data_IF_069526281323
#
_entry.id   IF_069526281323
#
_cell.length_a   1.000
_cell.length_b   1.000
_cell.length_c   1.000
_cell.angle_alpha   90.00
_cell.angle_beta   90.00
_cell.angle_gamma   90.00
#
_symmetry.space_group_name_H-M   'P 1'
#
loop_
_entity.id
_entity.type
_entity.pdbx_description
1 polymer ?
#
# COMPACT_ATOMS: atom_id res chain seq x y z
N UNK A 1 -5.74 -5.70 -33.25
CA UNK A 1 -4.57 -6.01 -31.97
C UNK A 1 -4.86 -6.41 -31.14
N UNK A 2 -4.24 -7.78 -30.49
CA UNK A 2 -4.79 -8.54 -29.66
C UNK A 2 -4.71 -8.15 -28.31
N UNK A 3 -5.94 -8.30 -27.54
CA UNK A 3 -6.26 -7.65 -25.50
C UNK A 3 -5.26 -8.28 -25.06
N UNK A 4 -4.20 -7.51 -24.39
CA UNK A 4 -3.07 -7.44 -24.05
C UNK A 4 -3.33 -7.68 -22.18
N UNK A 5 -3.47 -8.42 -21.72
CA UNK A 5 -3.63 -8.42 -20.06
C UNK A 5 -2.90 -9.37 -18.93
N UNK A 6 -2.77 -9.48 -17.96
CA UNK A 6 -2.20 -10.66 -17.00
C UNK A 6 -2.39 -11.93 -17.71
N UNK A 7 -1.22 -12.47 -17.69
CA UNK A 7 -0.49 -13.86 -18.34
C UNK A 7 -0.32 -13.65 -19.66
N UNK A 8 -0.64 -12.70 -20.65
CA UNK A 8 -0.38 -12.38 -21.78
C UNK A 8 1.31 -12.75 -22.26
N UNK A 9 1.90 -13.48 -23.16
CA UNK A 9 3.37 -13.94 -23.06
C UNK A 9 3.59 -13.76 -24.40
N UNK A 10 4.76 -12.83 -24.71
CA UNK A 10 5.31 -13.08 -26.20
C UNK A 10 6.00 -14.62 -26.34
N UNK A 11 5.51 -15.56 -27.46
CA UNK A 11 5.83 -17.11 -27.50
C UNK A 11 7.11 -17.16 -27.14
N UNK A 12 7.97 -16.12 -27.62
CA UNK A 12 9.94 -16.64 -27.07
C UNK A 12 9.70 -16.84 -26.00
N UNK A 13 9.39 -16.11 -25.32
CA UNK A 13 9.66 -15.97 -23.55
C UNK A 13 8.66 -16.51 -22.74
N UNK A 14 7.58 -17.64 -23.18
CA UNK A 14 7.07 -18.67 -22.43
C UNK A 14 7.10 -19.32 -21.79
N UNK A 15 7.46 -19.49 -20.26
CA UNK A 15 8.07 -19.94 -19.30
C UNK A 15 7.94 -21.51 -19.18
N UNK A 16 9.47 -22.21 -19.70
CA UNK A 16 9.29 -23.43 -19.25
C UNK A 16 8.49 -24.37 -18.18
N UNK A 17 8.83 -23.25 -16.97
CA UNK A 17 8.24 -23.89 -15.89
C UNK A 17 7.48 -22.44 -14.80
N UNK A 18 6.36 -22.67 -15.65
CA UNK A 18 5.73 -21.92 -14.94
C UNK A 18 5.93 -21.76 -13.14
N UNK A 19 5.40 -22.97 -12.60
CA UNK A 19 5.64 -23.17 -11.02
C UNK A 19 6.98 -22.25 -10.77
N UNK A 20 8.10 -22.26 -11.37
CA UNK A 20 9.29 -21.76 -10.86
C UNK A 20 8.84 -20.12 -11.10
N UNK A 21 8.56 -19.82 -11.84
CA UNK A 21 8.25 -18.44 -12.60
C UNK A 21 7.43 -17.78 -11.67
N UNK A 22 6.27 -18.51 -11.07
CA UNK A 22 5.00 -17.84 -10.23
C UNK A 22 5.48 -17.85 -8.63
N UNK A 23 6.61 -18.73 -8.19
CA UNK A 23 6.78 -18.28 -6.73
C UNK A 23 7.43 -17.63 -6.02
N UNK A 24 8.12 -17.07 -6.86
CA UNK A 24 8.58 -15.32 -6.18
C UNK A 24 6.60 -14.84 -5.66
N UNK A 25 6.38 -14.73 -6.56
CA UNK A 25 4.61 -13.94 -6.45
C UNK A 25 3.98 -14.58 -5.26
N UNK A 26 3.91 -16.06 -5.36
CA UNK A 26 2.97 -16.77 -4.78
C UNK A 26 4.09 -17.92 -3.48
N UNK A 27 3.86 -16.76 -2.12
CA UNK A 27 4.90 -17.58 -1.59
C UNK A 27 3.96 -18.26 -0.27
N UNK A 28 2.78 -17.64 -0.35
CA UNK A 28 2.06 -17.99 0.87
C UNK A 28 0.22 -18.40 0.50
N UNK A 29 -0.35 -19.50 1.50
CA UNK A 29 -1.76 -20.27 1.31
C UNK A 29 -2.11 -20.40 0.03
N UNK A 30 -2.74 -20.58 -0.24
CA UNK A 30 -3.86 -21.13 -1.76
C UNK A 30 -3.05 -20.31 -2.96
N UNK A 31 -2.50 -19.87 -3.08
CA UNK A 31 -1.44 -19.23 -3.81
C UNK A 31 0.02 -20.41 -4.43
N UNK A 32 0.14 -20.93 -3.00
CA UNK A 32 1.37 -22.14 -2.93
C UNK A 32 0.98 -23.10 -4.10
N UNK A 33 2.31 -23.26 -5.09
CA UNK A 33 2.25 -23.98 -6.25
C UNK A 33 1.21 -23.89 -7.55
N UNK A 34 0.52 -22.77 -7.51
CA UNK A 34 -0.14 -22.27 -8.76
C UNK A 34 0.01 -21.43 -9.41
N UNK A 35 0.09 -22.16 -10.91
CA UNK A 35 0.63 -22.06 -12.18
C UNK A 35 0.27 -21.17 -13.06
N UNK A 36 -1.23 -20.24 -12.55
CA UNK A 36 -1.62 -19.07 -13.20
C UNK A 36 -1.41 -17.84 -11.92
N UNK A 37 -1.72 -16.42 -12.46
CA UNK A 37 -1.81 -15.50 -12.16
C UNK A 37 -2.89 -15.32 -11.46
N UNK A 38 -3.32 -14.74 -10.34
CA UNK A 38 -4.39 -14.16 -9.50
C UNK A 38 -4.67 -12.67 -9.63
N UNK A 39 -5.93 -12.44 -10.70
CA UNK A 39 -6.36 -11.12 -11.19
C UNK A 39 -6.95 -11.40 -10.08
N UNK A 40 -6.75 -9.43 -9.20
CA UNK A 40 -7.02 -9.56 -7.59
C UNK A 40 -8.60 -8.24 -7.79
N UNK A 41 -8.60 -7.80 -9.27
CA UNK A 41 -9.35 -7.29 -9.47
C UNK A 41 -10.92 -7.45 -10.09
N UNK A 42 -10.44 -8.62 -10.39
CA UNK A 42 -11.80 -9.75 -10.77
C UNK A 42 -12.01 -10.75 -10.41
N UNK A 43 -11.30 -11.43 -9.19
CA UNK A 43 -11.43 -12.07 -8.46
C UNK A 43 -11.16 -14.08 -9.88
N UNK A 44 -10.55 -13.49 -10.59
CA UNK A 44 -9.97 -14.70 -11.28
C UNK A 44 -8.41 -15.35 -11.67
N UNK A 45 -8.05 -16.84 -11.74
CA UNK A 45 -7.03 -17.25 -12.43
C UNK A 45 -7.08 -17.11 -13.66
N UNK A 46 -5.83 -16.00 -14.14
CA UNK A 46 -5.05 -16.03 -15.26
C UNK A 46 -4.11 -17.05 -16.10
N UNK A 47 -4.44 -18.15 -16.58
CA UNK A 47 -3.10 -18.79 -17.39
C UNK A 47 -2.48 -17.90 -17.89
N UNK A 48 -1.04 -17.90 -18.37
CA UNK A 48 -0.17 -17.77 -19.19
C UNK A 48 -1.01 -17.94 -20.73
N UNK A 49 -0.76 -17.25 -21.77
CA UNK A 49 -1.31 -17.26 -22.77
C UNK A 49 -0.47 -17.00 -24.39
N UNK A 50 -0.02 -17.59 -24.65
CA UNK A 50 0.97 -17.40 -26.00
C UNK A 50 0.00 -16.29 -26.89
N UNK A 51 1.09 -15.00 -27.14
CA UNK A 51 1.15 -13.78 -27.99
C UNK A 51 1.51 -13.84 -29.17
N UNK A 52 1.29 -14.20 -30.13
CA UNK A 52 2.59 -13.89 -31.61
C UNK A 52 3.26 -12.87 -31.59
N UNK A 53 4.64 -13.09 -31.84
CA UNK A 53 5.31 -11.87 -32.37
C UNK A 53 6.02 -10.95 -30.88
N UNK A 54 6.17 -9.96 -30.21
CA UNK A 54 7.08 -9.37 -29.44
C UNK A 54 6.47 -8.11 -28.44
N UNK A 55 4.77 -8.26 -28.70
CA UNK A 55 3.74 -7.06 -28.07
C UNK A 55 3.93 -6.95 -27.02
N UNK A 56 3.91 -7.91 -25.80
CA UNK A 56 4.56 -7.90 -24.89
C UNK A 56 5.73 -6.90 -24.12
N UNK A 57 6.60 -7.21 -24.94
CA UNK A 57 7.97 -6.26 -24.76
C UNK A 57 7.87 -5.07 -25.20
N UNK A 58 7.43 -4.98 -26.29
CA UNK A 58 7.02 -3.51 -26.60
C UNK A 58 6.52 -2.23 -25.81
N UNK A 59 5.35 -3.21 -25.31
CA UNK A 59 4.20 -2.68 -24.17
C UNK A 59 5.10 -2.13 -23.17
N UNK A 60 6.00 -2.81 -22.31
CA UNK A 60 6.98 -2.91 -21.43
C UNK A 60 7.70 -1.84 -21.67
N UNK A 61 8.35 -2.19 -22.60
CA UNK A 61 9.51 -1.01 -23.21
C UNK A 61 8.74 0.23 -23.26
N UNK A 62 7.99 0.67 -23.69
CA UNK A 62 6.99 1.77 -23.34
C UNK A 62 6.79 2.00 -22.17
N UNK A 63 6.26 1.32 -20.95
CA UNK A 63 5.84 1.90 -19.73
C UNK A 63 7.72 1.74 -19.11
N UNK A 64 8.37 1.37 -19.51
CA UNK A 64 9.72 1.72 -18.68
C UNK A 64 9.91 3.05 -19.20
N UNK A 65 10.35 3.41 -20.66
CA UNK A 65 11.18 4.52 -21.44
C UNK A 65 9.50 6.04 -21.04
N UNK A 66 8.60 5.61 -20.56
CA UNK A 66 7.51 6.61 -20.10
C UNK A 66 7.28 6.90 -18.65
N UNK A 67 8.73 6.32 -18.00
CA UNK A 67 8.08 6.41 -16.43
C UNK A 67 7.37 5.38 -15.64
N UNK A 68 6.51 4.70 -15.90
CA UNK A 68 5.20 3.82 -15.34
C UNK A 68 6.07 2.45 -14.82
N UNK A 69 7.51 2.59 -15.01
CA UNK A 69 7.94 0.95 -14.30
C UNK A 69 9.94 1.30 -14.39
N UNK A 70 10.58 0.98 -13.28
CA UNK A 70 11.83 1.66 -13.50
C UNK A 70 12.55 0.33 -13.39
N UNK A 71 12.14 -0.90 -13.50
CA UNK A 71 12.89 -1.95 -14.19
C UNK A 71 12.35 -3.43 -14.46
N UNK A 72 12.67 -4.63 -14.80
CA UNK A 72 11.98 -5.75 -15.05
C UNK A 72 12.90 -7.00 -14.97
N UNK A 73 12.17 -8.20 -14.11
CA UNK A 73 12.89 -9.05 -13.71
C UNK A 73 12.06 -9.95 -15.21
N UNK A 74 11.20 -9.57 -15.68
CA UNK A 74 10.07 -10.81 -16.25
C UNK A 74 9.93 -9.91 -18.13
N UNK A 75 11.08 -9.92 -19.35
CA UNK A 75 10.71 -9.09 -20.31
C UNK A 75 9.90 -10.55 -21.08
N UNK A 76 8.87 -10.19 -21.76
CA UNK A 76 7.66 -10.22 -22.63
C UNK A 76 7.02 -11.61 -21.85
N UNK A 77 6.92 -10.93 -20.79
CA UNK A 77 5.55 -11.60 -19.71
C UNK A 77 4.93 -10.48 -18.78
N UNK A 78 3.98 -10.49 -19.41
CA UNK A 78 2.56 -9.52 -18.57
C UNK A 78 2.45 -10.15 -17.59
N UNK A 79 3.34 -9.78 -16.01
CA UNK A 79 3.09 -9.93 -15.07
C UNK A 79 2.47 -9.02 -14.28
N UNK A 80 2.47 -9.45 -12.92
CA UNK A 80 1.78 -8.47 -12.15
C UNK A 80 2.06 -6.67 -12.15
N UNK A 81 3.80 -6.66 -11.86
CA UNK A 81 4.15 -5.64 -12.46
C UNK A 81 3.57 -4.71 -13.85
N UNK A 82 3.76 -5.79 -14.78
CA UNK A 82 3.24 -5.18 -16.03
C UNK A 82 1.87 -4.74 -15.75
N UNK A 83 0.81 -5.13 -15.36
CA UNK A 83 -0.22 -4.84 -14.68
C UNK A 83 -0.63 -3.91 -14.34
N UNK A 84 0.19 -3.60 -12.72
CA UNK A 84 0.06 -2.24 -12.37
C UNK A 84 0.79 -1.18 -12.95
N UNK A 85 2.04 -1.15 -13.84
CA UNK A 85 1.91 -0.30 -14.67
C UNK A 85 1.38 0.09 -15.54
N UNK A 86 0.68 -0.46 -16.07
CA UNK A 86 -0.70 -0.38 -17.24
C UNK A 86 -1.67 0.52 -16.64
N UNK A 87 -1.83 0.21 -14.89
CA UNK A 87 -2.94 0.73 -14.73
C UNK A 87 -2.71 1.95 -13.98
N UNK A 88 -1.47 2.18 -13.59
CA UNK A 88 -0.43 3.65 -13.16
C UNK A 88 -0.44 4.35 -14.48
N UNK A 89 -0.65 3.84 -15.90
CA UNK A 89 -0.51 5.17 -17.27
C UNK A 89 -2.16 5.08 -17.41
N UNK A 90 -2.99 4.22 -16.82
CA UNK A 90 -4.37 4.58 -16.95
C UNK A 90 -4.74 5.43 -16.34
N UNK A 91 -4.43 5.48 -14.88
CA UNK A 91 -4.99 6.51 -13.73
C UNK A 91 -4.51 8.00 -14.80
N UNK A 92 -2.99 7.79 -15.07
CA UNK A 92 -2.37 8.78 -15.49
C UNK A 92 -2.88 9.98 -17.09
N UNK A 93 -3.19 9.16 -17.40
CA UNK A 93 -4.46 9.30 -18.85
C UNK A 93 -5.79 9.65 -18.04
N UNK A 94 -6.11 9.81 -17.40
CA UNK A 94 -7.81 10.23 -16.13
C UNK A 94 -7.43 11.19 -15.98
N UNK A 95 -6.61 11.43 -15.18
CA UNK A 95 -6.33 12.21 -13.84
C UNK A 95 -5.15 13.34 -14.55
N UNK A 96 -4.08 13.24 -15.47
CA UNK A 96 -3.02 14.40 -14.85
C UNK A 96 -3.28 14.93 -16.66
N UNK A 97 -3.05 13.60 -17.57
CA UNK A 97 -2.90 14.32 -18.73
C UNK A 97 -3.90 14.89 -19.59
N UNK A 98 -3.51 16.16 -19.78
CA UNK A 98 -4.70 17.22 -20.64
C UNK A 98 -5.26 16.44 -21.93
N UNK A 99 -4.78 16.25 -22.64
CA UNK A 99 -5.21 15.28 -24.00
C UNK A 99 -5.75 13.67 -23.30
N UNK A 100 -5.93 13.41 -21.98
CA UNK A 100 -6.07 12.15 -21.80
C UNK A 100 -7.85 12.15 -21.76
N UNK A 101 -8.36 10.78 -21.40
CA UNK A 101 -9.28 10.18 -21.51
C UNK A 101 -9.99 10.30 -20.08
N UNK A 102 -10.45 10.94 -19.60
CA UNK A 102 -11.10 11.03 -18.10
C UNK A 102 -12.15 10.20 -17.98
N UNK A 103 -12.54 9.15 -18.79
CA UNK A 103 -13.21 7.76 -18.66
C UNK A 103 -12.60 6.77 -18.25
N UNK A 104 -11.85 6.84 -18.62
CA UNK A 104 -10.71 5.30 -18.64
C UNK A 104 -10.74 4.81 -17.16
N UNK A 105 -11.10 3.76 -16.69
CA UNK A 105 -10.87 2.75 -15.72
C UNK A 105 -9.33 2.16 -15.94
N UNK A 106 -8.57 2.57 -14.82
CA UNK A 106 -7.45 1.40 -14.12
C UNK A 106 -7.77 0.22 -13.89
N UNK A 107 -7.83 -0.69 -15.17
CA UNK A 107 -8.43 -2.08 -15.01
C UNK A 107 -7.12 -2.86 -15.13
N UNK A 108 -5.85 -2.19 -15.66
CA UNK A 108 -4.99 -2.93 -16.13
C UNK A 108 -4.38 -3.90 -17.35
N UNK A 109 -5.89 -3.82 -18.30
CA UNK A 109 -5.91 -3.87 -19.58
C UNK A 109 -5.52 -3.19 -20.53
N UNK A 110 -4.97 -3.97 -21.86
CA UNK A 110 -4.39 -2.80 -22.92
C UNK A 110 -5.55 -3.35 -24.39
N UNK A 111 -6.26 -2.66 -24.11
CA UNK A 111 -7.29 -2.62 -25.53
C UNK A 111 -7.17 -1.98 -26.54
N UNK A 112 -7.64 -1.49 -27.07
CA UNK A 112 -7.75 -0.47 -28.39
C UNK A 112 -7.53 1.13 -27.72
N UNK A 113 -8.46 1.60 -26.96
CA UNK A 113 -8.26 2.95 -26.37
C UNK A 113 -7.38 3.12 -25.62
N UNK A 114 -6.57 1.70 -24.86
CA UNK A 114 -5.31 1.85 -24.12
C UNK A 114 -4.44 2.34 -24.95
N UNK A 115 -4.37 1.37 -26.13
CA UNK A 115 -3.11 1.27 -26.87
C UNK A 115 -3.30 2.85 -27.72
N UNK A 116 -4.33 3.33 -27.90
CA UNK A 116 -4.60 4.74 -28.68
C UNK A 116 -3.48 5.83 -27.91
N UNK A 117 -3.66 5.89 -26.59
CA UNK A 117 -3.39 6.89 -26.00
C UNK A 117 -1.63 6.72 -25.65
N UNK A 118 -1.32 5.01 -25.50
CA UNK A 118 -0.13 4.38 -25.79
C UNK A 118 0.57 4.71 -26.87
N UNK A 119 0.36 5.12 -28.08
CA UNK A 119 0.60 5.64 -29.39
C UNK A 119 1.09 6.68 -29.65
N UNK A 120 -0.24 7.65 -29.19
CA UNK A 120 0.03 8.83 -28.86
C UNK A 120 0.98 9.40 -27.99
N UNK A 121 1.49 9.32 -27.24
CA UNK A 121 2.36 9.65 -26.08
C UNK A 121 4.02 8.61 -26.64
N UNK A 122 4.08 7.63 -27.24
CA UNK A 122 4.83 7.22 -27.88
C UNK A 122 5.40 8.30 -29.10
N UNK A 123 4.60 8.50 -30.08
CA UNK A 123 4.32 9.98 -30.75
C UNK A 123 5.04 11.35 -30.27
N UNK A 124 4.76 11.48 -29.26
CA UNK A 124 4.87 12.71 -28.89
C UNK A 124 5.96 12.33 -27.72
N UNK A 125 7.01 11.46 -27.29
CA UNK A 125 8.02 11.17 -26.16
C UNK A 125 7.50 11.83 -25.10
N UNK A 126 6.08 11.57 -24.66
CA UNK A 126 5.53 11.88 -23.31
C UNK A 126 6.15 10.66 -22.12
N UNK A 127 6.46 11.47 -20.77
CA UNK A 127 7.00 10.80 -19.55
C UNK A 127 5.89 11.43 -18.58
N UNK A 128 5.41 10.18 -17.63
CA UNK A 128 5.12 10.78 -16.27
C UNK A 128 5.77 11.86 -15.45
N UNK A 129 4.78 12.91 -14.79
CA UNK A 129 5.62 13.44 -13.57
C UNK A 129 6.47 12.71 -12.46
N UNK A 130 5.89 11.73 -11.98
CA UNK A 130 6.51 10.86 -10.91
C UNK A 130 7.19 9.77 -11.54
N UNK A 131 7.64 9.89 -12.37
CA UNK A 131 8.27 8.81 -13.09
C UNK A 131 10.17 8.76 -12.27
N UNK A 132 11.22 7.60 -12.56
CA UNK A 132 12.14 7.96 -11.32
C UNK A 132 13.31 9.02 -12.05
N UNK A 133 13.31 9.68 -13.09
CA UNK A 133 13.79 11.00 -13.39
C UNK A 133 13.30 12.11 -12.60
N UNK A 134 12.04 12.26 -12.31
CA UNK A 134 11.76 13.61 -11.61
C UNK A 134 12.44 13.88 -10.46
N UNK A 135 12.43 15.53 -10.24
CA UNK A 135 12.81 15.85 -8.86
C UNK A 135 11.80 15.72 -8.29
N UNK A 136 12.84 15.99 -6.93
CA UNK A 136 12.08 15.41 -5.32
C UNK A 136 11.49 16.98 -5.43
N UNK A 137 10.08 16.93 -5.09
CA UNK A 137 9.29 18.02 -4.55
C UNK A 137 9.87 18.30 -3.11
N UNK A 138 9.56 19.76 -3.05
CA UNK A 138 9.14 20.15 -1.92
C UNK A 138 9.13 19.55 -0.15
N UNK A 139 7.80 18.82 -0.45
CA UNK A 139 6.73 18.25 0.45
C UNK A 139 7.90 16.58 0.65
N UNK A 140 8.26 16.46 -0.41
CA UNK A 140 8.96 15.37 -0.13
C UNK A 140 10.46 15.23 0.85
N UNK A 141 11.21 16.48 0.03
CA UNK A 141 11.96 16.85 1.54
C UNK A 141 11.60 16.92 2.82
N UNK A 142 10.73 17.89 2.68
CA UNK A 142 10.22 18.11 4.10
C UNK A 142 9.88 16.67 4.76
N UNK A 143 9.12 15.90 4.14
CA UNK A 143 8.86 14.68 4.99
C UNK A 143 10.10 13.63 5.47
N UNK A 144 10.89 13.87 4.35
CA UNK A 144 12.83 13.39 5.07
C UNK A 144 13.44 13.76 6.17
N UNK A 145 13.35 15.67 6.03
CA UNK A 145 14.10 15.91 7.46
C UNK A 145 12.96 15.68 8.53
N UNK A 146 11.30 15.63 8.39
CA UNK A 146 10.73 15.71 9.66
C UNK A 146 11.01 14.12 10.76
N UNK A 147 11.29 13.08 9.28
CA UNK A 147 11.58 11.75 9.35
C UNK A 147 12.68 11.42 10.69
N UNK A 148 13.67 12.61 10.06
CA UNK A 148 15.35 12.47 10.76
C UNK A 148 14.84 12.94 12.30
N UNK A 149 14.47 14.38 12.24
CA UNK A 149 14.14 14.57 13.36
C UNK A 149 13.54 14.02 14.39
N UNK A 150 11.93 13.58 13.95
CA UNK A 150 11.59 12.60 14.78
C UNK A 150 12.40 11.21 15.19
N UNK A 151 13.29 10.81 14.73
CA UNK A 151 13.90 9.54 15.19
C UNK A 151 15.33 10.15 15.84
N UNK A 152 15.39 11.10 15.68
CA UNK A 152 16.50 11.82 16.84
C UNK A 152 15.48 12.76 18.36
N UNK A 153 14.40 12.84 18.09
CA UNK A 153 13.11 13.07 19.13
C UNK A 153 13.46 11.92 19.73
N UNK A 154 12.23 11.25 19.71
CA UNK A 154 11.92 9.65 19.75
C UNK A 154 13.35 8.70 20.79
N UNK A 155 14.64 9.02 20.22
CA UNK A 155 16.10 8.55 20.72
C UNK A 155 15.94 9.24 22.03
N UNK A 156 15.79 10.08 21.95
CA UNK A 156 16.04 11.23 23.58
C UNK A 156 15.29 11.18 24.57
N UNK A 157 13.68 10.70 23.47
CA UNK A 157 12.82 11.17 24.45
C UNK A 157 11.49 9.94 24.10
N UNK A 158 12.03 8.67 24.27
CA UNK A 158 10.82 7.54 23.91
C UNK A 158 9.45 7.77 24.88
N UNK A 159 8.49 7.56 24.57
CA UNK A 159 7.05 7.43 24.93
C UNK A 159 7.50 5.84 25.88
N UNK A 160 6.46 5.37 26.72
CA UNK A 160 6.53 4.18 27.42
C UNK A 160 6.37 3.02 26.13
N UNK A 161 5.70 2.90 25.40
CA UNK A 161 5.43 2.24 24.53
C UNK A 161 6.71 2.22 23.60
N UNK A 162 7.31 2.90 23.24
CA UNK A 162 9.02 3.06 22.42
C UNK A 162 9.94 2.41 23.48
N UNK A 163 9.67 2.27 24.80
CA UNK A 163 10.58 1.99 26.11
C UNK A 163 10.47 0.78 25.81
N UNK A 164 9.22 0.18 26.07
CA UNK A 164 9.24 -1.30 25.79
C UNK A 164 9.73 -1.61 24.42
N UNK A 165 9.03 -1.12 23.40
CA UNK A 165 9.96 -1.50 22.10
C UNK A 165 11.79 -2.22 21.54
N UNK A 166 11.90 -0.60 22.58
CA UNK A 166 13.45 -0.92 22.46
C UNK A 166 13.78 -1.77 23.67
N UNK A 167 13.69 -1.93 24.87
CA UNK A 167 13.67 -3.21 25.95
C UNK A 167 14.12 -4.48 25.82
N UNK A 168 13.01 -4.73 24.43
CA UNK A 168 12.67 -5.92 23.97
C UNK A 168 13.84 -6.38 22.89
N UNK A 169 14.49 -7.95 23.45
CA UNK A 169 15.52 -8.67 22.89
C UNK A 169 15.40 -8.94 21.30
N UNK A 170 13.89 -9.48 20.78
CA UNK A 170 14.14 -9.59 19.53
C UNK A 170 12.19 -9.10 18.87
N UNK A 171 12.79 -8.20 17.88
CA UNK A 171 11.50 -7.28 17.39
C UNK A 171 10.77 -7.56 16.27
N UNK A 172 10.98 -8.47 15.40
CA UNK A 172 10.95 -9.12 14.66
C UNK A 172 10.90 -8.35 13.35
N UNK A 173 9.14 -7.96 12.34
CA UNK A 173 9.69 -7.05 11.21
C UNK A 173 8.70 -5.66 11.77
N UNK A 174 9.02 -4.95 13.55
CA UNK A 174 9.24 -4.21 13.92
C UNK A 174 11.04 -3.51 14.35
N UNK A 175 11.04 -2.22 14.01
CA UNK A 175 12.43 -1.63 14.26
C UNK A 175 12.10 -1.33 16.03
N UNK A 176 13.40 -1.17 16.40
CA UNK A 176 14.11 0.01 17.73
C UNK A 176 13.87 1.01 16.98
N UNK A 177 13.74 2.38 17.52
CA UNK A 177 14.22 3.47 17.45
C UNK A 177 15.20 3.67 16.49
N UNK A 178 16.60 3.45 17.23
CA UNK A 178 17.69 3.63 16.50
C UNK A 178 18.46 2.84 15.52
N UNK A 179 17.17 1.70 14.92
CA UNK A 179 17.65 0.71 14.01
C UNK A 179 16.75 1.63 12.48
N UNK A 180 15.68 2.74 13.10
CA UNK A 180 15.11 3.25 11.74
C UNK A 180 15.95 4.09 10.81
N UNK A 181 15.37 3.80 9.49
CA UNK A 181 16.08 4.16 8.55
C UNK A 181 15.13 5.00 7.38
N UNK A 182 15.65 5.88 7.03
CA UNK A 182 15.42 6.74 6.26
C UNK A 182 15.53 7.31 4.77
N UNK A 183 16.38 6.35 4.06
CA UNK A 183 16.93 5.88 2.71
C UNK A 183 16.01 6.83 1.38
N UNK A 184 16.17 8.12 1.31
CA UNK A 184 15.16 8.24 -0.07
C UNK A 184 14.94 7.34 -1.47
N UNK A 185 16.39 6.26 -1.39
CA UNK A 185 15.90 5.18 -2.65
C UNK A 185 14.79 4.29 -2.30
N UNK A 186 14.49 4.22 -1.35
CA UNK A 186 13.56 3.22 -0.34
C UNK A 186 12.43 3.98 -0.41
N UNK A 187 11.07 2.31 -0.80
CA UNK A 187 9.62 3.12 -0.17
C UNK A 187 9.27 3.12 0.83
N UNK A 188 8.87 4.83 1.53
CA UNK A 188 8.53 4.72 2.47
C UNK A 188 6.93 5.27 2.82
N UNK A 189 5.78 4.06 3.77
CA UNK A 189 5.04 4.62 3.12
C UNK A 189 4.62 5.38 4.82
N UNK A 190 3.81 6.30 4.82
CA UNK A 190 3.52 7.07 6.79
C UNK A 190 2.25 6.39 6.95
N UNK A 191 2.13 6.09 7.96
CA UNK A 191 0.83 6.36 8.73
C UNK A 191 0.38 7.55 9.47
N UNK A 192 -0.55 8.15 9.98
CA UNK A 192 -0.43 9.63 10.71
C UNK A 192 -1.83 8.67 11.21
N UNK A 193 -1.67 8.25 12.63
CA UNK A 193 -2.51 7.88 13.65
C UNK A 193 -3.06 9.02 14.37
N UNK A 194 -4.77 9.66 14.43
CA UNK A 194 -5.16 10.38 15.13
C UNK A 194 -5.98 9.77 15.50
N UNK A 195 -6.33 10.87 16.95
CA UNK A 195 -7.26 10.51 17.86
C UNK A 195 -7.28 9.38 18.93
N UNK A 196 -5.70 8.40 18.77
CA UNK A 196 -5.74 7.42 19.48
C UNK A 196 -6.18 6.67 21.19
N UNK A 197 -6.11 8.22 21.78
CA UNK A 197 -6.06 7.85 23.04
C UNK A 197 -8.21 8.34 23.13
N UNK A 198 -8.52 8.84 22.46
CA UNK A 198 -9.85 8.58 22.30
C UNK A 198 -10.75 7.97 22.72
N UNK A 199 -11.06 7.49 23.99
CA UNK A 199 -12.02 5.83 23.76
C UNK A 199 -13.49 6.23 23.14
N UNK A 200 -13.74 5.66 22.00
CA UNK A 200 -14.84 5.96 21.15
C UNK A 200 -15.42 4.06 20.70
N UNK A 201 -16.87 4.50 20.84
CA UNK A 201 -17.21 3.24 20.72
C UNK A 201 -16.91 2.48 19.19
N UNK A 202 -17.05 3.53 18.43
CA UNK A 202 -16.71 3.10 17.09
C UNK A 202 -15.77 4.26 15.91
N UNK A 203 -14.29 3.58 16.02
CA UNK A 203 -13.22 3.71 15.16
C UNK A 203 -13.55 4.42 13.48
N UNK A 204 -13.58 5.55 13.40
CA UNK A 204 -13.76 6.04 11.64
C UNK A 204 -12.30 5.90 10.90
N UNK A 205 -12.53 6.14 9.90
CA UNK A 205 -11.53 6.25 8.59
C UNK A 205 -11.29 7.69 8.65
N UNK A 206 -10.31 8.48 10.04
CA UNK A 206 -10.15 9.25 9.91
C UNK A 206 -8.18 10.04 9.98
N UNK A 207 -7.47 8.21 9.79
CA UNK A 207 -6.19 8.69 9.59
C UNK A 207 -6.15 8.94 7.86
N UNK A 208 -4.57 9.55 7.96
CA UNK A 208 -3.99 9.54 6.58
C UNK A 208 -2.72 8.91 6.61
N UNK A 209 -2.58 8.66 5.12
CA UNK A 209 -1.26 7.36 4.75
C UNK A 209 -0.70 8.65 3.86
N UNK A 210 0.68 8.63 3.93
CA UNK A 210 1.78 9.22 3.13
C UNK A 210 2.79 8.15 2.21
N UNK A 211 2.24 8.05 1.18
CA UNK A 211 3.27 7.64 0.13
C UNK A 211 4.48 8.65 -0.78
N UNK A 212 6.27 8.26 -0.16
CA UNK A 212 7.17 8.97 -0.50
C UNK A 212 8.04 7.70 -1.34
N UNK A 213 7.88 8.23 -2.55
CA UNK A 213 8.16 7.78 -3.99
C UNK A 213 8.84 8.12 -4.89
N UNK A 214 10.11 7.52 -5.79
CA UNK A 214 10.38 8.66 -6.94
C UNK A 214 10.38 10.06 -6.31
N UNK A 215 10.80 10.68 -5.29
CA UNK A 215 10.91 12.45 -4.82
C UNK A 215 9.59 12.76 -4.96
N UNK A 216 8.37 12.16 -4.80
CA UNK A 216 6.87 12.23 -5.62
C UNK A 216 6.00 11.63 -4.19
N UNK A 217 5.05 12.64 -3.44
CA UNK A 217 4.09 12.56 -2.35
C UNK A 217 2.90 12.32 -2.35
N UNK A 218 2.55 11.41 -2.28
CA UNK A 218 0.76 10.43 -2.28
C UNK A 218 0.41 10.59 -1.14
N UNK A 219 -1.05 10.55 -1.11
CA UNK A 219 -1.65 11.09 0.09
C UNK A 219 -2.94 9.90 0.14
N UNK A 220 -3.29 9.43 0.88
CA UNK A 220 -4.23 8.44 1.31
C UNK A 220 -4.92 8.42 2.59
N UNK A 221 -6.30 7.67 2.55
CA UNK A 221 -6.93 7.50 4.27
C UNK A 221 -7.51 6.65 4.76
N UNK A 222 -7.63 6.43 5.14
CA UNK A 222 -8.41 5.20 6.21
C UNK A 222 -8.09 4.98 7.84
N UNK A 223 -7.78 3.91 8.21
CA UNK A 223 -7.37 4.10 9.39
C UNK A 223 -6.23 2.70 9.86
N UNK A 224 -5.81 3.68 11.01
CA UNK A 224 -4.35 2.67 11.28
C UNK A 224 -5.52 1.91 12.46
N UNK A 225 -6.06 2.37 13.51
CA UNK A 225 -7.27 1.94 14.44
C UNK A 225 -7.28 0.62 14.13
N UNK A 226 -7.82 -0.44 15.63
CA UNK A 226 -8.45 -1.56 14.94
C UNK A 226 -10.26 -1.16 15.09
N UNK A 227 -10.98 -1.60 15.26
CA UNK A 227 -12.68 -1.59 15.11
C UNK A 227 -12.57 -2.68 15.79
N UNK A 228 -13.33 -2.64 17.15
CA UNK A 228 -13.87 -3.45 17.98
C UNK A 228 -14.77 -4.68 17.55
N UNK A 229 -15.35 -4.48 16.68
CA UNK A 229 -16.49 -4.79 16.31
C UNK A 229 -16.26 -6.05 15.14
N UNK A 230 -14.69 -5.57 14.52
CA UNK A 230 -13.92 -7.03 13.69
C UNK A 230 -12.85 -7.46 14.45
N UNK A 231 -12.61 -7.25 15.19
CA UNK A 231 -11.09 -7.83 16.13
C UNK A 231 -11.60 -8.96 16.36
N UNK A 232 -13.52 -9.36 17.12
CA UNK A 232 -14.10 -10.48 17.23
C UNK A 232 -13.15 -10.83 18.77
N UNK A 233 -12.73 -10.36 19.41
CA UNK A 233 -12.23 -10.06 21.05
C UNK A 233 -12.11 -8.55 21.00
N UNK A 234 -12.58 -8.47 22.44
CA UNK A 234 -12.43 -7.32 23.47
C UNK A 234 -10.89 -6.43 23.75
N UNK A 235 -10.14 -7.55 23.31
CA UNK A 235 -9.19 -6.82 23.77
C UNK A 235 -7.94 -6.32 22.31
N UNK A 236 -8.46 -5.99 21.45
CA UNK A 236 -8.11 -5.31 20.06
C UNK A 236 -6.72 -5.29 19.74
N UNK A 237 -5.91 -5.54 18.75
CA UNK A 237 -4.47 -5.28 18.71
C UNK A 237 -4.39 -3.65 17.82
N UNK A 238 -3.65 -3.12 18.76
CA UNK A 238 -2.69 -2.06 17.70
C UNK A 238 -1.62 -1.92 17.98
N UNK A 239 -1.34 -1.52 16.39
CA UNK A 239 0.02 -2.01 15.88
C UNK A 239 0.37 -0.69 16.62
N UNK A 240 2.06 -1.22 17.35
CA UNK A 240 2.92 0.07 18.29
C UNK A 240 3.04 0.96 17.24
N UNK A 241 3.55 2.59 17.45
CA UNK A 241 3.68 3.35 16.89
C UNK A 241 5.43 3.26 16.56
N UNK A 242 5.90 3.58 15.21
CA UNK A 242 7.39 3.66 15.12
C UNK A 242 7.50 2.82 13.76
N UNK A 243 8.34 2.33 13.45
CA UNK A 243 9.30 1.80 11.52
C UNK A 243 9.14 0.13 11.82
N UNK A 244 8.07 -0.30 10.60
CA UNK A 244 8.26 -1.81 10.04
C UNK A 244 8.55 -1.54 9.19
N UNK A 245 9.34 -3.01 8.57
CA UNK A 245 9.12 -4.04 7.51
C UNK A 245 8.20 -4.66 6.99
N UNK A 246 7.92 -4.08 6.40
CA UNK A 246 6.71 -4.60 5.32
C UNK A 246 6.92 -5.18 3.72
N UNK A 247 6.58 -6.48 3.31
CA UNK A 247 6.66 -7.20 2.04
C UNK A 247 5.22 -6.81 1.51
N UNK A 248 5.15 -6.88 0.17
CA UNK A 248 4.53 -7.02 -0.30
C UNK A 248 3.46 -8.21 -0.83
N UNK A 249 2.73 -9.08 -0.65
CA UNK A 249 2.29 -10.22 -0.41
C UNK A 249 0.33 -10.30 -0.70
N UNK A 250 0.12 -11.42 -0.29
CA UNK A 250 -1.68 -11.61 -0.72
C UNK A 250 -2.11 -11.46 0.81
N UNK A 251 -3.26 -10.99 0.44
CA UNK A 251 -4.46 -10.87 1.87
C UNK A 251 -5.08 -12.22 1.93
N UNK A 252 -6.44 -12.43 3.07
CA UNK A 252 -7.19 -13.59 2.88
C UNK A 252 -6.82 -14.98 2.15
N UNK A 253 -5.54 -15.07 2.01
CA UNK A 253 -4.86 -16.33 0.69
C UNK A 253 -5.92 -17.65 1.62
N UNK A 254 -7.06 -18.19 2.59
CA UNK A 254 -7.40 -18.98 2.28
C UNK A 254 -9.08 -18.64 2.39
N UNK A 255 -9.44 -17.56 1.59
CA UNK A 255 -10.69 -17.73 0.66
C UNK A 255 -10.61 -17.24 -0.61
N UNK A 256 -10.48 -17.71 -1.45
CA UNK A 256 -9.99 -17.73 -2.88
C UNK A 256 -11.02 -16.58 -3.53
N UNK A 257 -12.65 -16.05 -3.22
CA UNK A 257 -13.17 -15.15 -3.53
C UNK A 257 -12.85 -14.07 -3.02
N UNK A 258 -11.93 -13.84 -2.27
CA UNK A 258 -11.35 -12.41 -1.05
C UNK A 258 -9.84 -12.09 -1.88
N UNK A 259 -9.22 -13.15 -2.49
CA UNK A 259 -7.63 -12.75 -2.14
C UNK A 259 -7.36 -11.45 -3.51
N UNK A 260 -6.70 -10.52 -2.88
CA UNK A 260 -6.00 -9.64 -3.15
C UNK A 260 -4.69 -8.95 -2.34
N UNK A 261 -4.15 -8.21 -2.90
CA UNK A 261 -2.60 -7.54 -2.84
C UNK A 261 -2.64 -7.03 -1.60
N UNK A 262 -1.82 -7.24 -0.68
CA UNK A 262 -1.78 -6.52 0.99
C UNK A 262 -0.22 -6.41 1.10
N UNK A 263 -0.15 -5.27 1.97
CA UNK A 263 1.05 -5.25 2.58
C UNK A 263 0.91 -6.61 4.18
N UNK A 264 2.40 -6.95 3.52
CA UNK A 264 2.51 -8.26 4.75
C UNK A 264 3.49 -8.11 5.74
N UNK A 265 3.97 -8.21 6.78
CA UNK A 265 4.73 -7.95 7.64
C UNK A 265 6.18 -9.24 7.03
N UNK A 266 7.20 -8.14 7.10
CA UNK A 266 8.58 -9.32 5.97
C UNK A 266 8.71 -10.50 6.27
N UNK A 267 8.82 -10.16 7.85
CA UNK A 267 9.33 -11.49 8.51
C UNK A 267 7.54 -12.23 9.07
N UNK A 268 7.65 -13.49 8.54
CA UNK A 268 6.36 -14.58 8.96
C UNK A 268 5.81 -14.19 10.54
N UNK A 269 6.69 -14.16 11.27
CA UNK A 269 6.30 -13.96 12.75
C UNK A 269 5.72 -12.86 12.65
N UNK A 270 5.95 -11.90 12.40
CA UNK A 270 4.79 -10.38 12.62
C UNK A 270 5.71 -9.20 13.01
N UNK A 271 4.72 -8.29 13.36
CA UNK A 271 5.09 -7.00 14.05
C UNK A 271 4.76 -6.84 15.29
N UNK A 272 5.30 -6.34 16.20
CA UNK A 272 4.48 -5.72 17.72
C UNK A 272 3.28 -5.00 17.76
N UNK A 273 2.43 -5.56 18.60
CA UNK A 273 1.22 -4.96 19.31
C UNK A 273 1.21 -4.76 20.50
N UNK A 274 0.13 -3.59 20.93
CA UNK A 274 -0.26 -3.41 22.15
C UNK A 274 -1.40 -3.64 22.29
N UNK A 275 -2.26 -4.81 22.81
CA UNK A 275 -3.50 -4.80 23.24
C UNK A 275 -4.11 -4.20 23.93
N UNK A 276 -5.55 -3.64 23.80
CA UNK A 276 -6.08 -3.00 24.56
C UNK A 276 -6.62 -4.15 25.96
N UNK A 277 -5.77 -3.52 27.02
CA UNK A 277 -6.06 -4.98 27.45
C UNK A 277 -7.08 -4.81 28.72
N UNK A 278 -7.65 -3.24 28.76
CA UNK A 278 -8.63 -2.43 29.87
C UNK A 278 -9.64 -2.69 29.08
N UNK A 279 -9.72 -2.64 28.11
CA UNK A 279 -11.22 -2.20 26.93
C UNK A 279 -11.68 -1.26 26.96
N UNK A 280 -10.62 -0.41 26.99
CA UNK A 280 -11.28 1.22 26.92
C UNK A 280 -11.54 1.68 24.73
N UNK A 281 -11.29 0.44 24.36
CA UNK A 281 -11.26 0.83 22.91
C UNK A 281 -9.79 2.41 23.03
N UNK A 282 -8.85 2.33 23.39
CA UNK A 282 -7.98 3.03 23.21
C UNK A 282 -6.61 2.93 23.40
N UNK A 283 -5.33 3.42 22.50
CA UNK A 283 -3.92 2.80 22.86
C UNK A 283 -3.71 3.93 24.02
N UNK A 284 -3.46 3.16 25.15
CA UNK A 284 -2.35 4.20 26.26
C UNK A 284 -1.51 3.34 26.40
N UNK A 285 -0.92 4.41 27.12
CA UNK A 285 0.17 3.84 28.18
C UNK A 285 0.40 2.28 29.01
N UNK A 286 -1.06 2.51 29.78
CA UNK A 286 -1.78 2.10 31.02
C UNK A 286 -1.90 0.74 30.36
N UNK A 287 -2.34 0.35 29.24
CA UNK A 287 -2.03 -1.40 28.47
C UNK A 287 -0.45 -2.22 29.04
N UNK A 288 -0.03 -1.05 29.38
CA UNK A 288 1.12 -1.80 29.77
C UNK A 288 1.46 -2.39 31.04
N UNK A 289 0.72 -2.02 31.79
CA UNK A 289 0.86 -2.20 33.22
C UNK A 289 0.10 -3.29 33.73
N UNK A 290 -1.21 -3.78 32.94
CA UNK A 290 -2.27 -4.52 33.20
C UNK A 290 -1.39 -6.43 33.28
N UNK A 291 -1.57 -6.63 34.00
CA UNK A 291 -0.94 -7.76 34.00
C UNK A 291 -2.41 -9.44 34.26
N UNK A 292 -2.13 -10.20 34.02
CA UNK A 292 -2.71 -11.55 33.92
C UNK A 292 -2.85 -11.81 35.16
N UNK A 293 -3.86 -13.25 35.84
CA UNK A 293 -4.36 -13.67 37.12
C UNK A 293 -3.03 -13.96 37.59
N UNK A 294 -1.63 -14.35 37.46
CA UNK A 294 -0.71 -14.45 38.39
C UNK A 294 0.39 -13.41 38.56
N UNK A 295 -0.25 -11.96 38.11
CA UNK A 295 0.47 -10.87 38.19
C UNK A 295 1.40 -10.20 37.12
N UNK A 296 1.41 -11.28 36.11
CA UNK A 296 2.59 -11.46 35.01
C UNK A 296 2.05 -9.97 33.97
N UNK A 297 3.15 -8.97 33.81
CA UNK A 297 2.67 -8.13 32.56
C UNK A 297 2.28 -8.57 31.30
N UNK A 298 1.54 -8.09 30.62
CA UNK A 298 1.01 -8.86 29.63
C UNK A 298 1.69 -7.98 28.30
N UNK A 299 1.44 -7.14 28.42
CA UNK A 299 2.54 -5.61 27.63
C UNK A 299 2.07 -6.14 26.40
N UNK A 300 3.67 -5.91 25.67
CA UNK A 300 3.96 -5.51 23.93
C UNK A 300 4.02 -7.40 23.27
N UNK A 301 3.47 -7.45 22.28
CA UNK A 301 2.86 -9.10 21.89
C UNK A 301 3.07 -9.10 20.14
N UNK A 302 3.84 -10.07 19.72
CA UNK A 302 4.27 -10.64 18.70
C UNK A 302 2.91 -11.06 17.80
N UNK A 303 2.41 -9.98 16.28
CA UNK A 303 1.12 -10.65 15.80
C UNK A 303 1.61 -10.66 14.02
N UNK A 304 1.65 -11.91 13.50
CA UNK A 304 1.40 -12.00 12.52
C UNK A 304 0.35 -11.54 11.19
N UNK A 305 -0.94 -11.12 11.86
CA UNK A 305 -2.01 -10.87 10.80
C UNK A 305 -1.92 -9.52 10.56
N UNK A 306 -1.69 -8.68 11.35
CA UNK A 306 -1.34 -7.29 11.21
C UNK A 306 -0.74 -6.99 10.01
N UNK A 307 -1.88 -6.63 8.92
CA UNK A 307 -1.49 -6.21 7.23
C UNK A 307 -1.91 -4.81 6.91
N UNK A 308 -0.95 -4.37 5.91
CA UNK A 308 -1.76 -2.72 5.22
C UNK A 308 -2.75 -3.63 4.08
N UNK A 309 -3.89 -3.14 4.25
CA UNK A 309 -4.72 -3.43 3.15
C UNK A 309 -6.14 -2.50 2.94
N UNK A 310 -6.94 -3.21 1.67
CA UNK A 310 -7.90 -2.04 0.97
C UNK A 310 -9.32 -2.13 2.13
N UNK A 311 -9.77 -1.35 2.60
CA UNK A 311 -11.44 -0.97 3.06
C UNK A 311 -12.48 -0.85 2.05
N UNK A 312 -12.57 -1.22 0.54
CA UNK A 312 -13.71 -0.54 0.80
C UNK A 312 -13.72 0.61 0.31
N UNK A 313 -14.51 1.19 -0.15
CA UNK A 313 -14.98 2.92 -0.10
C UNK A 313 -14.31 3.79 0.97
N UNK A 314 -14.01 2.97 2.26
CA UNK A 314 -14.35 3.89 3.35
C UNK A 314 -15.38 4.22 4.09
N UNK A 315 -16.08 3.47 3.61
CA UNK A 315 -17.56 3.99 4.53
C UNK A 315 -17.87 2.76 5.97
N UNK A 316 -16.79 2.49 6.22
CA UNK A 316 -16.57 1.17 7.56
C UNK A 316 -15.68 1.48 7.39
N UNK A 317 -15.07 1.12 8.87
CA UNK A 317 -13.28 0.77 9.49
C UNK A 317 -13.34 -0.77 9.28
N UNK A 318 -12.88 -1.38 8.12
CA UNK A 318 -12.92 -2.90 8.47
C UNK A 318 -11.41 -3.50 8.66
N UNK A 319 -10.97 -2.93 9.83
CA UNK A 319 -9.63 -2.94 10.76
C UNK A 319 -9.51 -3.48 11.92
N UNK A 320 -9.33 -4.89 11.75
CA UNK A 320 -9.17 -5.68 13.15
C UNK A 320 -7.90 -6.17 13.44
N UNK A 321 -7.38 -4.68 13.42
CA UNK A 321 -6.11 -4.22 14.15
C UNK A 321 -4.74 -3.90 12.35
N UNK A 322 -5.82 -4.15 11.61
CA UNK A 322 -4.90 -3.80 10.48
C UNK A 322 -4.30 -2.41 10.01
N UNK A 323 -3.99 -1.60 9.07
CA UNK A 323 -4.35 -1.17 8.61
C UNK A 323 -4.99 -0.49 7.77
N UNK A 324 -6.20 -0.06 7.02
CA UNK A 324 -6.55 -0.14 6.18
C UNK A 324 -6.66 1.07 5.33
N UNK A 325 -6.84 1.54 3.86
CA UNK A 325 -6.85 2.39 3.32
C UNK A 325 -8.13 2.14 2.29
N UNK A 326 -8.60 3.31 1.81
CA UNK A 326 -9.78 3.35 1.45
C UNK A 326 -9.42 3.85 -0.30
N UNK A 327 -10.21 2.88 -0.80
CA UNK A 327 -10.42 3.19 -1.96
C UNK A 327 -10.51 4.87 -2.95
N UNK A 328 -11.57 5.05 -2.19
CA UNK A 328 -12.55 6.08 -2.55
C UNK A 328 -12.15 7.04 -3.26
N UNK A 329 -10.57 7.73 -3.13
CA UNK A 329 -9.95 8.80 -2.95
C UNK A 329 -8.47 9.08 -2.87
N UNK A 330 -7.60 9.64 -3.37
CA UNK A 330 -5.63 10.09 -3.00
C UNK A 330 -6.03 11.42 -3.59
N UNK A 331 -4.84 12.08 -2.75
CA UNK A 331 -4.27 13.13 -3.18
C UNK A 331 -3.16 12.72 -4.30
N UNK A 332 -2.79 13.25 -5.51
CA UNK A 332 -1.33 13.43 -6.37
C UNK A 332 -0.45 13.57 -6.32
N UNK A 333 0.82 13.30 -6.44
CA UNK A 333 1.65 14.02 -6.47
C UNK A 333 1.82 15.36 -6.56
N UNK A 334 0.69 16.29 -7.68
CA UNK A 334 0.04 17.45 -8.00
C UNK A 334 -0.69 18.06 -6.78
N UNK A 335 -0.63 17.77 -5.67
CA UNK A 335 -1.48 18.02 -4.56
C UNK A 335 -3.56 17.74 -5.12
N UNK A 336 -3.60 17.51 -6.02
CA UNK A 336 -5.17 17.69 -6.91
C UNK A 336 -5.48 16.00 -6.03
N UNK A 337 -7.09 16.71 -5.74
CA UNK A 337 -7.91 15.40 -5.11
C UNK A 337 -8.03 14.49 -6.39
N UNK A 338 -7.89 13.42 -6.06
CA UNK A 338 -8.38 12.49 -7.67
C UNK A 338 -9.58 11.34 -6.91
N UNK A 339 -10.52 11.34 -7.73
CA UNK A 339 -12.07 10.53 -7.14
C UNK A 339 -12.22 9.36 -8.17
N UNK A 340 -12.08 7.99 -6.90
CA UNK A 340 -12.07 6.66 -7.96
C UNK A 340 -13.83 6.54 -7.77
N UNK A 341 -14.80 7.40 -6.66
CA UNK A 341 -15.75 6.46 -6.16
C UNK A 341 -16.89 6.09 -7.28
N UNK A 342 -16.57 5.60 -8.60
CA UNK A 342 -17.40 5.86 -10.04
C UNK A 342 -16.51 4.36 -9.86
N UNK A 343 -15.75 3.86 -10.19
CA UNK A 343 -15.22 2.52 -10.38
C UNK A 343 -14.37 1.79 -9.07
N UNK A 344 -14.50 2.59 -8.00
CA UNK A 344 -13.91 1.99 -6.26
C UNK A 344 -15.11 0.87 -6.35
N UNK A 345 -14.64 -0.35 -5.50
CA UNK A 345 -15.65 -1.21 -4.70
C UNK A 345 -16.14 -0.90 -3.55
N UNK A 346 -17.13 -1.68 -3.09
CA UNK A 346 -17.19 -1.77 -1.81
C UNK A 346 -16.88 -2.64 -1.11
N UNK A 347 -17.25 -3.97 -1.89
CA UNK A 347 -17.00 -4.70 -1.14
C UNK A 347 -16.30 -5.52 -2.39
N UNK A 348 -16.21 -6.83 -1.50
CA UNK A 348 -15.25 -7.89 -2.32
C UNK A 348 -16.58 -8.44 -3.34
N UNK A 349 -17.52 -8.74 -2.97
CA UNK A 349 -18.81 -8.73 -3.60
C UNK A 349 -18.85 -8.08 -5.47
N UNK A 350 -18.86 -6.63 -4.97
CA UNK A 350 -18.30 -6.04 -6.26
C UNK A 350 -17.50 -6.14 -6.99
N UNK A 351 -16.47 -6.66 -6.79
CA UNK A 351 -15.50 -7.08 -7.22
C UNK A 351 -15.27 -8.26 -8.70
N UNK A 352 -15.86 -8.83 -7.86
CA UNK A 352 -16.29 -10.48 -8.55
C UNK A 352 -17.57 -10.43 -9.34
N UNK A 353 -18.39 -9.66 -9.09
CA UNK A 353 -19.75 -9.29 -10.26
C UNK A 353 -19.86 -8.19 -11.09
N UNK A 354 -18.82 -7.09 -10.89
CA UNK A 354 -18.21 -6.47 -12.02
C UNK A 354 -16.79 -6.28 -12.42
N UNK A 355 -17.24 -6.06 -14.00
CA UNK A 355 -15.47 -6.30 -14.77
C UNK A 355 -15.35 -4.54 -14.86
N UNK A 356 -15.68 -3.77 -14.07
CA UNK A 356 -15.89 -2.38 -14.00
C UNK A 356 -15.25 -1.76 -12.99
N UNK A 357 -15.39 -2.75 -11.73
CA UNK A 357 -14.74 -2.48 -10.36
C UNK A 357 -13.30 -2.33 -10.06
N UNK A 358 -12.68 -2.08 -9.23
CA UNK A 358 -11.43 -1.90 -8.94
C UNK A 358 -11.57 -1.69 -7.55
N UNK A 359 -10.18 -1.71 -6.87
CA UNK A 359 -10.00 -1.32 -5.31
C UNK A 359 -9.63 0.46 -5.57
N UNK A 360 -9.78 1.28 -6.39
CA UNK A 360 -9.33 2.57 -6.60
C UNK A 360 -8.30 2.80 -5.94
N UNK A 361 -8.33 4.12 -5.27
CA UNK A 361 -6.70 4.05 -4.56
C UNK A 361 -6.03 3.44 -4.09
N UNK A 362 -6.68 2.08 -3.45
CA UNK A 362 -5.74 1.31 -2.88
C UNK A 362 -4.70 0.47 -4.48
N UNK A 363 -5.34 0.86 -5.20
CA UNK A 363 -4.60 0.12 -6.43
C UNK A 363 -3.47 1.11 -6.50
N UNK A 364 -3.70 2.51 -6.33
CA UNK A 364 -2.57 3.47 -6.66
C UNK A 364 -1.70 3.67 -6.30
N UNK A 365 -1.81 2.97 -4.73
CA UNK A 365 -0.45 2.50 -3.80
C UNK A 365 0.08 1.28 -3.95
N UNK A 366 -0.84 0.36 -4.12
CA UNK A 366 -0.05 -0.93 -4.47
C UNK A 366 0.58 -1.23 -6.19
N UNK A 367 -0.16 -0.58 -6.34
CA UNK A 367 0.65 -0.56 -8.05
C UNK A 367 2.40 0.27 -8.11
N UNK A 368 2.04 1.56 -7.01
CA UNK A 368 3.05 2.55 -6.59
C UNK A 368 4.16 1.74 -5.82
N UNK A 369 3.86 0.74 -5.26
CA UNK A 369 4.95 0.09 -4.61
C UNK A 369 5.67 -0.68 -5.26
N UNK A 370 4.71 -1.58 -6.12
CA UNK A 370 5.25 -2.83 -7.26
C UNK A 370 6.06 -2.15 -8.19
N UNK A 371 5.97 -1.27 -9.07
CA UNK A 371 6.31 -0.82 -10.11
C UNK A 371 7.74 0.38 -9.80
N UNK A 372 7.64 0.56 -8.66
CA UNK A 372 9.20 1.27 -8.11
C UNK A 372 9.59 1.04 -6.81
N UNK A 373 9.70 -0.54 -6.56
CA UNK A 373 10.36 -1.23 -5.78
C UNK A 373 11.62 -1.25 -6.68
N UNK A 374 12.62 -1.71 -6.31
CA UNK A 374 13.88 -1.85 -6.53
C UNK A 374 14.41 -3.48 -6.83
N UNK A 375 14.95 -3.84 -8.21
CA UNK A 375 14.91 -5.11 -8.58
C UNK A 375 15.21 -5.54 -7.31
N UNK A 376 15.39 -7.13 -6.81
CA UNK A 376 15.84 -8.10 -5.41
C UNK A 376 15.40 -7.20 -4.39
N UNK A 377 14.62 -5.99 -4.14
CA UNK A 377 14.36 -5.31 -3.00
C UNK A 377 12.84 -6.13 -3.27
N UNK A 378 12.27 -6.57 -1.77
CA UNK A 378 10.82 -7.36 -1.26
C UNK A 378 10.27 -6.66 -0.58
N UNK A 379 11.15 -5.17 -0.12
CA UNK A 379 10.25 -5.27 1.03
C UNK A 379 9.91 -3.37 1.15
N UNK A 380 9.47 -2.55 1.69
CA UNK A 380 9.35 -1.23 1.58
C UNK A 380 9.52 -0.74 3.22
N UNK A 381 9.31 0.50 3.81
CA UNK A 381 9.41 1.00 4.91
C UNK A 381 7.56 1.36 5.63
N UNK A 382 7.26 0.80 6.40
CA UNK A 382 6.18 1.51 7.16
C UNK A 382 6.73 2.27 8.59
N UNK A 383 6.35 3.45 8.15
CA UNK A 383 6.35 4.65 9.47
C UNK A 383 5.34 4.73 10.33
N UNK A 384 4.64 4.44 11.08
CA UNK A 384 3.61 5.12 12.12
C UNK A 384 3.96 6.03 13.16
N UNK A 385 3.45 7.14 12.89
CA UNK A 385 3.55 7.86 13.87
C UNK A 385 1.94 8.29 14.36
N UNK A 386 2.48 9.26 15.50
CA UNK A 386 1.14 10.10 15.69
C UNK A 386 0.84 11.66 15.56
N UNK A 387 -0.01 11.88 15.59
CA UNK A 387 -0.41 13.69 14.24
C UNK A 387 0.18 14.65 15.86
N UNK A 388 0.67 14.54 16.59
CA UNK A 388 1.36 15.64 17.30
C UNK A 388 2.99 15.74 16.77
N UNK A 389 3.55 13.81 16.44
CA UNK A 389 4.70 13.75 15.31
C UNK A 389 5.15 15.16 14.55
N UNK A 390 4.02 16.00 13.62
CA UNK A 390 4.21 16.36 12.94
C UNK A 390 4.34 17.79 13.33
N UNK A 391 4.24 18.01 14.74
CA UNK A 391 4.56 19.40 14.99
C UNK A 391 6.21 19.60 15.48
N UNK A 392 7.25 18.76 15.33
CA UNK A 392 8.52 18.32 15.76
C UNK A 392 9.42 18.75 14.53
N UNK A 393 9.07 19.17 13.16
CA UNK A 393 9.24 20.24 12.19
C UNK A 393 7.98 21.39 11.65
N UNK A 394 8.57 22.58 11.50
CA UNK A 394 7.41 23.28 11.42
C UNK A 394 6.85 23.33 9.74
N UNK A 395 7.90 22.34 9.22
CA UNK A 395 7.52 22.56 7.64
C UNK A 395 5.88 21.86 7.63
N UNK A 396 4.94 20.92 8.52
CA UNK A 396 3.95 20.91 8.49
C UNK A 396 3.59 21.43 9.80
N UNK A 397 1.99 21.86 9.51
CA UNK A 397 1.06 22.61 10.30
C UNK A 397 0.27 21.61 11.48
N UNK A 398 -0.15 21.75 12.70
CA UNK A 398 -0.98 21.00 13.07
C UNK A 398 -2.48 20.62 12.61
N UNK A 399 -2.75 21.38 11.82
CA UNK A 399 -4.16 20.74 10.59
C UNK A 399 -3.49 19.98 9.28
N UNK A 400 -2.57 20.17 9.42
CA UNK A 400 -1.89 19.50 8.30
C UNK A 400 -2.50 17.93 7.51
N UNK A 401 -2.71 17.00 8.69
CA UNK A 401 -3.83 15.54 8.43
C UNK A 401 -4.86 15.44 8.68
N UNK A 402 -5.53 16.88 9.42
CA UNK A 402 -7.26 17.15 9.25
C UNK A 402 -7.66 17.78 7.42
N UNK A 403 -6.36 18.54 7.17
CA UNK A 403 -7.09 19.65 5.84
C UNK A 403 -6.39 18.12 4.63
N UNK A 404 -5.67 17.62 5.06
CA UNK A 404 -5.46 16.17 3.89
C UNK A 404 -6.76 15.14 3.88
N UNK A 405 -7.16 14.87 5.18
CA UNK A 405 -8.64 14.16 5.24
C UNK A 405 -9.43 14.76 4.51
N UNK A 406 -10.15 16.04 5.45
CA UNK A 406 -11.32 16.90 4.40
C UNK A 406 -11.11 17.01 3.22
N UNK A 407 -10.27 17.14 2.36
CA UNK A 407 -9.45 17.51 0.58
C UNK A 407 -10.22 16.34 0.29
N UNK A 408 -10.16 14.94 0.96
CA UNK A 408 -10.01 13.54 0.21
C UNK A 408 -11.57 13.33 0.63
N UNK A 409 -12.27 13.37 1.61
CA UNK A 409 -13.66 13.06 1.80
C UNK A 409 -14.46 13.77 1.69
N UNK A 410 -14.15 15.04 1.05
CA UNK A 410 -15.03 16.25 0.46
C UNK A 410 -15.87 17.07 2.02
N UNK A 411 -15.14 17.13 3.04
CA UNK A 411 -15.72 17.58 4.01
C UNK A 411 -16.73 18.85 4.66
#
# INVERSE_FOLDING_TARGET
MALLFLGSTDTSRYPSDRKKFLRPYHKDGLLVEKVTFRDDDRTTWRSFRKEEGNEVEKLQQFLMNSGFLTSRMNIGVFDYATQSAVRLFQEYVRTIDEEGDKTVVPDGFVGSGTMKHINRWIAQNKVCSWGPMSSPSQEYKDWFKLLEKAKTFYTSNPGPILKHVNSLSKTYSTRKVKDWKFNQDEIHLIGIRRNQDKAVHDRENDDIFILLVNGQVFKFWGSTDPSARMAGRKDEPFLVEGQHDYRFGWHKIWKESKIYKAGKPNIATGVLVLRDWDNDNSLSPKDLDITDNNGKALGIHVNNSINIHWSGMGSTNFSAGCQVISGKSYINNHNQVIDCSKFASRSYGDLTTSAKKTKGAYNMLADMVICYTKPGVNNFLYTLGREESLDIDSSFGANYAKNALDKMTGG
#
